data_IF_077549855431
#
_entry.id   IF_077549855431
#
_cell.length_a   1.000
_cell.length_b   1.000
_cell.length_c   1.000
_cell.angle_alpha   90.00
_cell.angle_beta   90.00
_cell.angle_gamma   90.00
#
_symmetry.space_group_name_H-M   'P 1'
#
loop_
_entity.id
_entity.type
_entity.pdbx_description
1 polymer ?
#
# COMPACT_ATOMS: atom_id res chain seq x y z
N UNK A 1 -13.27 -24.47 31.23
CA UNK A 1 -14.33 -23.45 30.53
C UNK A 1 -14.12 -21.71 30.39
N UNK A 2 -14.22 -21.75 32.04
CA UNK A 2 -13.90 -20.26 32.85
C UNK A 2 -12.45 -19.52 32.37
N UNK A 3 -11.36 -20.48 32.65
CA UNK A 3 -9.66 -19.86 32.32
C UNK A 3 -10.02 -19.73 30.44
N UNK A 4 -10.28 -20.24 29.38
CA UNK A 4 -10.57 -19.80 28.32
C UNK A 4 -11.69 -18.64 27.59
N UNK A 5 -12.32 -18.40 28.98
CA UNK A 5 -13.17 -17.29 28.96
C UNK A 5 -12.77 -15.73 29.31
N UNK A 6 -11.76 -15.87 30.38
CA UNK A 6 -10.78 -15.06 31.19
C UNK A 6 -9.91 -14.62 29.49
N UNK A 7 -8.96 -15.45 29.15
CA UNK A 7 -7.71 -15.64 28.44
C UNK A 7 -8.25 -14.75 26.81
N UNK A 8 -9.62 -15.01 26.39
CA UNK A 8 -10.41 -14.49 25.54
C UNK A 8 -10.69 -13.03 25.72
N UNK A 9 -11.33 -12.81 26.90
CA UNK A 9 -11.88 -11.32 27.27
C UNK A 9 -10.30 -10.41 27.48
N UNK A 10 -9.48 -10.66 27.88
CA UNK A 10 -7.90 -10.03 28.16
C UNK A 10 -7.25 -9.52 26.75
N UNK A 11 -7.47 -10.62 26.18
CA UNK A 11 -7.28 -10.53 24.27
C UNK A 11 -7.92 -9.18 23.41
N UNK A 12 -8.86 -9.69 24.01
CA UNK A 12 -10.26 -8.74 23.25
C UNK A 12 -9.70 -7.26 23.63
N UNK A 13 -9.88 -7.17 25.15
CA UNK A 13 -9.10 -5.38 25.97
C UNK A 13 -7.76 -5.13 25.40
N UNK A 14 -7.09 -6.28 25.30
CA UNK A 14 -5.80 -5.95 24.94
C UNK A 14 -5.83 -5.08 23.68
N UNK A 15 -6.32 -5.53 22.39
CA UNK A 15 -6.98 -5.19 21.38
C UNK A 15 -7.40 -3.92 21.03
N UNK A 16 -8.49 -4.26 21.80
CA UNK A 16 -9.19 -2.80 21.39
C UNK A 16 -8.00 -1.34 22.15
N UNK A 17 -7.52 -1.96 23.26
CA UNK A 17 -6.62 -0.81 23.82
C UNK A 17 -5.56 -0.65 22.89
N UNK A 18 -4.64 -1.38 21.89
CA UNK A 18 -4.05 -0.83 20.93
C UNK A 18 -4.75 -0.53 19.61
N UNK A 19 -5.67 -0.76 19.56
CA UNK A 19 -6.24 0.06 18.42
C UNK A 19 -6.68 1.27 18.57
N UNK A 20 -6.92 1.42 19.99
CA UNK A 20 -7.25 2.92 20.37
C UNK A 20 -6.05 4.12 20.38
N UNK A 21 -4.74 2.90 21.20
CA UNK A 21 -3.62 4.05 21.26
C UNK A 21 -2.84 4.07 19.57
N UNK A 22 -3.43 3.54 18.74
CA UNK A 22 -2.62 3.78 17.16
C UNK A 22 -3.31 4.75 16.59
N UNK A 23 -4.84 4.41 16.89
CA UNK A 23 -5.71 5.65 16.56
C UNK A 23 -5.19 7.30 16.95
N UNK A 24 -5.09 7.25 18.14
CA UNK A 24 -4.48 8.41 18.40
C UNK A 24 -2.94 8.88 18.18
N UNK A 25 -2.30 8.25 17.72
CA UNK A 25 -1.11 8.09 17.40
C UNK A 25 -0.92 8.69 15.84
N UNK A 26 -2.00 7.99 15.23
CA UNK A 26 -1.87 8.84 13.72
C UNK A 26 -3.07 9.85 13.16
N UNK A 27 -3.54 10.11 14.20
CA UNK A 27 -4.25 11.41 14.42
C UNK A 27 -3.29 12.54 13.92
N UNK A 28 -3.64 13.33 12.99
CA UNK A 28 -3.09 14.55 12.31
C UNK A 28 -1.46 13.92 11.29
N UNK A 29 -1.56 12.71 11.96
CA UNK A 29 0.42 12.54 10.97
C UNK A 29 0.02 12.44 10.36
N UNK A 30 1.27 12.45 9.39
CA UNK A 30 1.90 12.48 7.98
C UNK A 30 1.74 10.78 7.32
N UNK A 31 1.79 10.22 6.42
CA UNK A 31 2.25 9.06 5.78
C UNK A 31 2.93 9.88 4.68
N UNK A 32 4.85 9.42 4.87
CA UNK A 32 5.27 9.87 3.36
C UNK A 32 5.86 8.62 3.25
N UNK A 33 6.12 7.20 3.97
CA UNK A 33 6.57 6.25 3.64
C UNK A 33 5.94 4.88 4.72
N UNK A 34 5.93 3.96 4.25
CA UNK A 34 5.71 2.79 5.18
C UNK A 34 6.43 2.30 6.28
N UNK A 35 7.70 2.74 6.39
CA UNK A 35 8.85 2.85 7.80
C UNK A 35 8.59 4.02 8.58
N UNK A 36 7.71 5.11 8.45
CA UNK A 36 6.95 5.56 9.12
C UNK A 36 5.92 5.00 10.44
N UNK A 37 5.35 3.92 9.90
CA UNK A 37 4.16 3.17 10.54
C UNK A 37 5.32 2.52 11.60
N UNK A 38 4.48 2.12 12.97
CA UNK A 38 4.87 0.99 13.77
C UNK A 38 4.23 -0.16 12.89
N UNK A 39 4.29 -1.38 13.29
CA UNK A 39 3.84 -2.74 13.45
C UNK A 39 2.03 -2.58 14.06
N UNK A 40 2.28 -1.76 15.20
CA UNK A 40 0.59 -1.73 15.49
C UNK A 40 -0.15 -0.49 14.69
N UNK A 41 0.37 0.39 14.33
CA UNK A 41 -0.38 1.35 13.03
C UNK A 41 -0.72 0.77 12.05
N UNK A 42 0.15 -0.89 11.21
CA UNK A 42 0.36 -0.75 10.43
C UNK A 42 -1.23 -1.80 10.19
N UNK A 43 -1.28 -2.65 11.83
CA UNK A 43 -2.24 -3.21 11.87
C UNK A 43 -3.73 -2.49 12.24
N UNK A 44 -3.44 -1.22 12.74
CA UNK A 44 -4.64 -0.64 13.12
C UNK A 44 -5.49 -0.11 11.68
N UNK A 45 -4.68 0.12 10.84
CA UNK A 45 -5.21 0.17 9.56
C UNK A 45 -6.15 -0.56 8.72
N UNK A 46 -5.13 -1.26 9.04
CA UNK A 46 -5.70 -3.25 8.34
C UNK A 46 -7.12 -3.74 8.87
N UNK A 47 -6.77 -3.24 10.14
CA UNK A 47 -8.43 -3.73 11.34
C UNK A 47 -9.05 -2.87 10.38
N UNK A 48 -8.65 -1.64 10.83
CA UNK A 48 -10.12 -0.71 9.88
C UNK A 48 -10.67 -1.28 8.78
N UNK A 49 -9.84 -1.02 7.79
CA UNK A 49 -9.64 -1.51 6.61
C UNK A 49 -11.20 -2.32 6.03
N UNK A 50 -10.51 -3.38 6.89
CA UNK A 50 -11.44 -4.90 7.13
C UNK A 50 -12.86 -4.22 7.68
N UNK A 51 -12.93 -3.37 8.69
CA UNK A 51 -13.89 -3.01 9.11
C UNK A 51 -14.94 -2.02 8.36
N UNK A 52 -14.38 -1.26 7.57
CA UNK A 52 -15.25 -0.64 6.74
C UNK A 52 -15.85 -0.93 5.69
N UNK A 53 -14.87 -2.14 4.53
CA UNK A 53 -15.15 -3.18 3.95
C UNK A 53 -16.21 -3.48 4.35
N UNK A 54 -16.39 -4.41 5.85
CA UNK A 54 -17.49 -5.34 6.10
C UNK A 54 -19.13 -4.68 6.57
N UNK A 55 -18.51 -3.18 6.95
CA UNK A 55 -19.68 -2.48 7.88
C UNK A 55 -19.82 -0.80 7.04
N UNK A 56 -19.47 -0.36 5.82
CA UNK A 56 -19.47 0.75 5.69
C UNK A 56 -20.52 1.67 6.14
N UNK A 57 -21.65 1.21 6.32
CA UNK A 57 -22.98 2.18 6.85
C UNK A 57 -22.40 3.07 8.06
N UNK A 58 -21.86 2.13 9.36
CA UNK A 58 -21.21 2.63 10.46
C UNK A 58 -20.06 3.80 10.30
N UNK A 59 -19.70 4.70 8.98
CA UNK A 59 -18.11 4.91 8.71
C UNK A 59 -19.15 6.42 8.01
N UNK A 60 -20.44 6.20 7.84
CA UNK A 60 -20.92 7.07 5.99
C UNK A 60 -20.93 8.54 6.58
N UNK A 61 -20.65 9.02 8.41
CA UNK A 61 -20.59 10.28 8.69
C UNK A 61 -19.29 10.91 9.45
N UNK A 62 -18.30 10.08 9.27
CA UNK A 62 -17.00 10.04 10.24
C UNK A 62 -16.29 11.01 9.48
N UNK A 63 -16.41 11.22 8.25
CA UNK A 63 -15.42 12.45 7.95
C UNK A 63 -16.72 13.79 7.40
N UNK A 64 -17.49 14.15 8.20
CA UNK A 64 -18.49 15.20 7.91
C UNK A 64 -17.47 16.39 7.97
N UNK A 65 -18.09 17.47 6.70
CA UNK A 65 -17.10 18.93 6.70
C UNK A 65 -15.65 18.49 6.48
N UNK A 66 -14.78 17.15 6.44
CA UNK A 66 -13.46 17.47 6.09
C UNK A 66 -13.41 17.55 4.57
N UNK A 67 -12.08 17.75 4.40
CA UNK A 67 -12.14 17.82 2.53
C UNK A 67 -10.35 17.77 2.57
N UNK A 68 -10.56 17.24 1.32
CA UNK A 68 -8.93 17.00 1.11
C UNK A 68 -8.45 17.28 -0.57
N UNK A 69 -7.33 17.96 -0.93
CA UNK A 69 -6.98 18.27 -1.98
C UNK A 69 -5.96 16.70 -2.41
N UNK A 70 -5.77 16.54 -3.64
CA UNK A 70 -4.73 15.40 -4.16
C UNK A 70 -4.27 16.70 -5.51
N UNK A 71 -2.91 16.73 -5.43
CA UNK A 71 -2.42 17.40 -6.20
C UNK A 71 -1.66 15.68 -7.03
N UNK A 72 -1.91 16.15 -8.55
CA UNK A 72 -1.32 14.67 -9.36
C UNK A 72 -0.31 15.56 -10.45
N UNK A 73 1.02 15.30 -10.40
CA UNK A 73 1.76 15.24 -11.36
C UNK A 73 2.22 13.75 -12.43
N UNK A 74 1.31 12.95 -11.99
CA UNK A 74 0.97 11.88 -12.37
C UNK A 74 0.19 11.33 -12.81
N UNK A 75 -0.52 11.47 -13.87
CA UNK A 75 -1.94 10.87 -14.29
C UNK A 75 -2.60 9.37 -13.77
N UNK A 76 -3.59 9.41 -12.84
CA UNK A 76 -4.04 8.10 -12.46
C UNK A 76 -5.56 7.57 -12.23
N UNK A 77 -6.25 7.24 -12.69
CA UNK A 77 -7.88 6.86 -12.77
C UNK A 77 -8.00 5.68 -11.18
N UNK A 78 -7.08 4.99 -11.34
CA UNK A 78 -7.38 4.42 -9.58
C UNK A 78 -6.96 5.03 -8.53
N UNK A 79 -6.18 5.69 -8.37
CA UNK A 79 -6.01 6.10 -7.34
C UNK A 79 -6.68 7.58 -7.04
N UNK A 80 -7.22 8.19 -8.03
CA UNK A 80 -8.10 9.56 -7.85
C UNK A 80 -9.28 9.31 -7.54
N UNK A 81 -10.11 8.28 -8.58
CA UNK A 81 -11.56 7.82 -8.17
C UNK A 81 -11.74 6.87 -6.74
N UNK A 82 -10.20 6.13 -6.60
CA UNK A 82 -10.81 5.50 -4.84
C UNK A 82 -10.62 6.59 -3.73
N UNK A 83 -9.43 7.57 -3.96
CA UNK A 83 -10.23 8.75 -2.59
C UNK A 83 -10.66 9.42 -3.05
N UNK A 84 -11.28 9.83 -4.23
CA UNK A 84 -12.84 10.59 -4.17
C UNK A 84 -13.88 9.62 -4.03
N UNK A 85 -13.99 8.38 -4.11
CA UNK A 85 -15.18 7.88 -3.18
C UNK A 85 -14.88 7.14 -2.22
N UNK A 86 -13.52 6.92 -1.18
CA UNK A 86 -13.29 7.12 -0.19
C UNK A 86 -13.90 7.98 0.49
N UNK A 87 -13.66 9.41 0.31
CA UNK A 87 -14.19 10.47 0.77
C UNK A 87 -15.64 10.91 1.13
N UNK A 88 -15.95 10.99 -0.16
CA UNK A 88 -17.60 10.95 -0.38
C UNK A 88 -18.14 9.77 0.21
N UNK A 89 -18.03 8.60 0.58
CA UNK A 89 -18.60 7.45 1.11
C UNK A 89 -18.48 7.21 2.34
N UNK A 90 -17.62 8.77 3.12
CA UNK A 90 -17.55 8.45 4.39
C UNK A 90 -17.86 10.18 4.93
N UNK A 91 -18.55 10.83 4.11
CA UNK A 91 -19.30 12.39 4.41
C UNK A 91 -18.47 13.47 4.08
N UNK A 92 -17.15 12.88 3.70
CA UNK A 92 -16.22 14.22 3.23
C UNK A 92 -16.34 14.09 1.67
N UNK A 93 -15.20 15.50 1.65
CA UNK A 93 -14.84 15.63 -0.24
C UNK A 93 -13.66 16.00 -0.41
N UNK A 94 -13.22 15.60 -1.78
CA UNK A 94 -12.14 15.59 -1.98
C UNK A 94 -12.18 16.65 -3.61
N UNK A 95 -11.02 17.32 -3.48
CA UNK A 95 -10.77 18.25 -4.59
C UNK A 95 -9.16 17.42 -5.87
N UNK A 96 -9.80 17.85 -7.16
CA UNK A 96 -8.82 16.97 -7.69
C UNK A 96 -7.92 18.13 -8.59
N UNK A 97 -6.35 18.35 -8.29
CA UNK A 97 -5.98 19.42 -9.18
C UNK A 97 -4.85 18.56 -9.80
N UNK A 98 -4.88 18.96 -11.31
CA UNK A 98 -3.93 18.13 -12.19
C UNK A 98 -2.73 19.18 -12.31
N UNK A 99 -1.48 18.53 -12.14
CA UNK A 99 0.13 18.80 -12.14
C UNK A 99 0.74 18.27 -13.54
N UNK A 100 0.16 17.61 -14.07
CA UNK A 100 1.01 16.74 -14.97
C UNK A 100 1.79 18.38 -16.11
N UNK A 101 0.91 19.37 -16.05
CA UNK A 101 1.67 20.26 -17.12
C UNK A 101 2.50 21.43 -16.01
N UNK A 102 2.54 21.80 -15.19
CA UNK A 102 3.00 22.46 -14.08
C UNK A 102 3.47 21.69 -12.92
N UNK A 103 4.12 21.01 -12.77
CA UNK A 103 4.86 20.69 -11.76
C UNK A 103 4.65 21.33 -10.28
N UNK A 104 4.37 20.74 -9.16
CA UNK A 104 4.64 21.35 -7.45
C UNK A 104 5.94 21.86 -7.70
N UNK A 105 6.50 23.28 -7.10
CA UNK A 105 7.08 23.45 -6.63
C UNK A 105 8.23 24.65 -7.99
N UNK A 106 7.53 24.60 -8.94
CA UNK A 106 8.33 25.69 -10.38
C UNK A 106 7.43 27.01 -9.72
N UNK A 107 6.19 27.26 -9.63
CA UNK A 107 5.78 28.39 -9.90
C UNK A 107 5.99 29.30 -8.36
N UNK A 108 5.87 28.25 -7.47
CA UNK A 108 5.60 28.75 -6.19
C UNK A 108 6.44 27.87 -5.10
N UNK A 109 7.08 28.43 -4.16
CA UNK A 109 7.90 27.30 -2.94
C UNK A 109 6.82 26.18 -2.92
N UNK A 110 7.15 24.77 -2.44
CA UNK A 110 6.25 23.88 -1.32
C UNK A 110 5.96 24.34 -0.27
N UNK A 111 6.65 25.22 0.34
CA UNK A 111 6.39 25.86 1.86
C UNK A 111 5.48 26.73 1.94
N UNK A 112 5.71 27.77 0.40
CA UNK A 112 4.52 28.56 0.40
C UNK A 112 2.86 28.27 0.31
N UNK A 113 2.79 26.86 -0.76
CA UNK A 113 2.21 25.58 -1.05
C UNK A 113 1.63 25.34 0.09
N UNK A 114 1.95 24.62 0.79
CA UNK A 114 1.62 24.28 1.87
C UNK A 114 0.90 24.60 2.92
N UNK A 115 1.40 25.98 3.26
CA UNK A 115 0.31 26.81 3.97
C UNK A 115 -0.30 27.58 4.17
N UNK A 116 -0.76 27.51 2.16
CA UNK A 116 -2.13 28.28 1.86
C UNK A 116 -2.90 27.24 1.90
N UNK A 117 -2.09 25.75 1.28
CA UNK A 117 -3.58 24.80 1.32
C UNK A 117 -3.96 24.02 2.29
N UNK A 118 -3.51 24.02 3.87
CA UNK A 118 -3.55 23.40 4.60
C UNK A 118 -4.48 24.31 5.81
N UNK A 119 -4.94 25.90 5.30
CA UNK A 119 -5.92 26.53 5.42
C UNK A 119 -7.01 26.38 4.96
N UNK A 120 -7.28 25.46 4.08
CA UNK A 120 -8.38 25.35 3.63
C UNK A 120 -8.79 23.97 3.77
N UNK A 121 -8.04 22.96 3.65
CA UNK A 121 -8.25 21.30 3.59
C UNK A 121 -7.86 20.86 5.14
N UNK A 122 -8.31 20.02 5.32
CA UNK A 122 -7.89 18.85 6.62
C UNK A 122 -6.96 17.54 6.17
N UNK A 123 -6.48 17.49 4.57
CA UNK A 123 -5.53 16.91 4.72
C UNK A 123 -4.83 17.00 2.73
N UNK A 124 -3.91 16.60 2.70
CA UNK A 124 -3.40 16.97 1.54
C UNK A 124 -2.75 15.17 0.89
N UNK A 125 -2.88 15.31 -0.30
CA UNK A 125 -2.89 13.74 -1.08
C UNK A 125 -1.68 14.25 -2.27
N UNK A 126 -0.81 13.26 -2.27
CA UNK A 126 0.45 13.57 -3.19
C UNK A 126 0.78 12.52 -4.19
N UNK A 127 0.47 12.50 -5.50
CA UNK A 127 1.49 11.71 -6.29
C UNK A 127 1.76 12.29 -7.19
N UNK A 128 3.40 12.24 -7.05
CA UNK A 128 4.62 12.99 -7.24
C UNK A 128 5.49 11.81 -8.15
N UNK A 129 6.59 12.95 -9.25
CA UNK A 129 7.66 12.13 -9.56
C UNK A 129 8.81 11.94 -8.52
N UNK A 130 9.22 13.16 -7.75
CA UNK A 130 9.73 13.41 -6.61
C UNK A 130 9.27 12.71 -5.26
N UNK A 131 10.04 11.56 -4.29
CA UNK A 131 9.79 11.41 -2.92
C UNK A 131 9.65 12.75 -1.74
N UNK A 132 11.06 13.52 -2.53
CA UNK A 132 11.52 14.99 -1.59
C UNK A 132 10.02 15.60 -1.62
N UNK A 133 9.65 15.85 -3.15
CA UNK A 133 8.12 17.02 -2.83
C UNK A 133 7.10 16.64 -1.71
N UNK A 134 6.96 15.39 -1.26
CA UNK A 134 6.16 14.78 -0.26
C UNK A 134 6.69 15.12 1.22
N UNK A 135 8.12 14.72 1.17
CA UNK A 135 8.13 15.05 2.53
C UNK A 135 8.46 16.48 2.68
N UNK A 136 8.81 17.42 1.91
CA UNK A 136 9.11 18.54 2.14
C UNK A 136 7.81 19.64 2.02
N UNK A 137 6.18 19.20 1.28
CA UNK A 137 5.18 19.62 1.77
C UNK A 137 5.16 19.25 3.25
N UNK A 138 5.00 17.44 3.36
CA UNK A 138 4.96 17.27 5.26
C UNK A 138 5.44 18.24 5.96
N UNK A 139 6.68 18.65 5.55
CA UNK A 139 7.78 19.24 6.76
C UNK A 139 6.80 21.19 6.95
N UNK A 140 6.06 21.14 6.30
CA UNK A 140 5.36 22.33 6.08
C UNK A 140 3.64 22.48 6.69
N UNK A 141 3.21 21.23 6.01
CA UNK A 141 2.06 21.44 6.19
C UNK A 141 1.83 21.28 8.10
N UNK A 142 0.55 21.56 8.48
CA UNK A 142 -0.08 21.31 9.87
C UNK A 142 -1.16 20.41 9.57
N UNK A 143 -1.54 20.41 8.82
CA UNK A 143 -2.86 18.84 8.12
C UNK A 143 -1.85 17.51 7.20
N UNK A 144 -2.54 16.41 7.46
CA UNK A 144 -1.97 14.67 7.25
C UNK A 144 -1.49 15.30 5.31
N UNK A 145 -0.26 15.33 5.75
CA UNK A 145 0.07 14.66 3.85
C UNK A 145 0.27 12.87 3.19
N UNK A 146 -0.07 12.99 2.65
CA UNK A 146 -0.07 11.49 2.11
C UNK A 146 0.34 11.19 1.05
N UNK A 147 1.36 10.16 0.86
CA UNK A 147 1.65 9.53 -0.06
C UNK A 147 1.13 8.62 -1.10
N UNK A 148 0.40 8.90 -2.25
CA UNK A 148 -0.16 8.22 -3.10
C UNK A 148 0.54 7.35 -3.80
N UNK A 149 1.90 7.99 -4.10
CA UNK A 149 3.01 7.58 -4.81
C UNK A 149 3.95 8.25 -5.04
N UNK A 150 4.98 7.93 -5.15
CA UNK A 150 6.26 8.80 -5.40
C UNK A 150 7.19 7.54 -6.28
N UNK A 151 8.52 8.01 -6.88
CA UNK A 151 9.27 7.63 -7.09
C UNK A 151 10.06 6.46 -6.03
N UNK A 152 9.91 6.73 -4.56
CA UNK A 152 10.28 5.74 -3.92
C UNK A 152 9.28 4.48 -3.01
N UNK A 153 7.91 5.13 -3.15
CA UNK A 153 7.08 4.26 -2.55
C UNK A 153 5.88 4.73 -2.76
N UNK A 154 4.83 3.39 -2.85
CA UNK A 154 3.32 3.38 -2.84
C UNK A 154 2.76 2.90 -1.85
N UNK A 155 2.85 3.72 -0.88
CA UNK A 155 2.20 2.76 0.48
C UNK A 155 0.88 2.30 0.50
N UNK A 156 0.15 3.90 -0.02
CA UNK A 156 -1.97 3.22 -0.40
C UNK A 156 -1.45 1.65 -1.07
N UNK A 157 -0.76 1.63 -1.85
CA UNK A 157 -0.97 0.52 -2.68
C UNK A 157 -0.69 -0.84 -2.01
N UNK A 158 0.34 -1.18 -1.05
CA UNK A 158 0.89 -1.77 -0.19
C UNK A 158 0.18 -2.25 1.17
N UNK A 159 -0.70 -1.30 1.36
CA UNK A 159 -1.56 -1.37 2.39
C UNK A 159 -2.73 -2.48 2.04
N UNK A 160 -3.29 -2.09 0.74
CA UNK A 160 -4.38 -2.88 0.14
C UNK A 160 -4.30 -4.10 -0.76
N UNK A 161 -2.95 -4.04 -0.54
CA UNK A 161 -2.54 -5.55 -1.16
C UNK A 161 -2.48 -6.87 -0.34
N UNK A 162 -1.69 -6.10 0.98
CA UNK A 162 -1.82 -6.84 2.44
C UNK A 162 -3.02 -7.03 2.71
N UNK A 163 -3.88 -6.36 2.57
CA UNK A 163 -5.46 -6.17 3.04
C UNK A 163 -5.99 -7.83 2.22
N UNK A 164 -5.74 -7.59 0.90
CA UNK A 164 -6.24 -8.87 0.06
C UNK A 164 -5.74 -10.29 0.22
N UNK A 165 -4.05 -9.90 0.61
CA UNK A 165 -3.60 -11.26 1.29
C UNK A 165 -4.01 -11.65 2.34
N UNK A 166 -4.33 -10.99 3.31
CA UNK A 166 -4.96 -11.11 4.85
C UNK A 166 -6.70 -11.93 4.36
N UNK A 167 -7.39 -11.29 3.60
CA UNK A 167 -8.41 -11.92 3.07
C UNK A 167 -8.57 -13.43 2.12
N UNK A 168 -7.48 -13.38 1.72
CA UNK A 168 -7.19 -14.75 0.90
C UNK A 168 -6.41 -16.22 1.55
N UNK A 169 -5.80 -15.45 2.85
CA UNK A 169 -5.13 -16.29 3.80
C UNK A 169 -5.65 -15.96 5.50
N UNK A 170 -6.88 -16.11 5.66
CA UNK A 170 -7.31 -16.70 7.13
C UNK A 170 -7.18 -15.47 7.62
N UNK A 171 -7.10 -14.37 7.61
CA UNK A 171 -7.17 -12.46 8.11
C UNK A 171 -5.77 -12.22 8.89
N UNK A 172 -4.87 -12.95 8.48
CA UNK A 172 -3.13 -12.54 9.36
C UNK A 172 -2.38 -12.92 7.74
N UNK A 173 -1.33 -11.73 7.38
CA UNK A 173 -0.25 -11.99 6.47
C UNK A 173 0.81 -12.90 7.01
N UNK A 174 0.92 -12.88 8.57
CA UNK A 174 1.96 -13.40 9.10
C UNK A 174 2.66 -14.73 8.49
N UNK A 175 3.69 -15.00 8.58
CA UNK A 175 4.37 -16.10 7.61
C UNK A 175 3.47 -16.48 6.64
N UNK A 176 3.68 -15.49 5.63
CA UNK A 176 3.07 -15.75 4.56
C UNK A 176 4.08 -15.24 3.95
N UNK A 177 4.33 -16.07 2.46
CA UNK A 177 5.26 -16.06 1.71
C UNK A 177 5.24 -15.41 0.44
N UNK A 178 5.34 -14.43 0.71
CA UNK A 178 5.42 -12.93 -0.79
C UNK A 178 6.76 -12.45 -1.91
N UNK A 179 6.02 -13.16 -2.73
CA UNK A 179 7.19 -12.90 -3.71
C UNK A 179 6.53 -11.87 -4.60
N UNK A 180 7.47 -11.08 -4.84
CA UNK A 180 7.75 -9.84 -5.92
C UNK A 180 8.61 -10.04 -7.39
N UNK A 181 8.36 -10.18 -8.05
CA UNK A 181 9.19 -10.62 -9.61
C UNK A 181 9.20 -9.34 -10.05
N UNK A 182 10.27 -8.66 -10.52
CA UNK A 182 10.25 -7.58 -11.43
C UNK A 182 11.43 -6.53 -11.40
N UNK A 183 11.17 -5.59 -11.90
CA UNK A 183 11.68 -4.66 -11.10
C UNK A 183 11.57 -3.77 -9.86
N UNK A 184 12.95 -3.58 -8.95
CA UNK A 184 12.65 -2.99 -7.51
C UNK A 184 12.62 -1.83 -7.52
N UNK A 185 11.42 -1.44 -7.60
CA UNK A 185 10.74 -0.05 -7.83
C UNK A 185 9.83 0.22 -6.45
N UNK A 186 9.13 1.27 -6.76
CA UNK A 186 8.69 2.45 -5.50
C UNK A 186 7.22 1.33 -4.89
N UNK A 187 7.01 0.28 -5.57
CA UNK A 187 5.91 -0.72 -5.35
C UNK A 187 6.16 -1.61 -4.45
N UNK A 188 7.99 -2.43 -5.36
CA UNK A 188 8.70 -3.45 -4.51
C UNK A 188 9.07 -2.88 -3.07
N UNK A 189 9.62 -1.56 -2.83
CA UNK A 189 10.02 -1.02 -1.76
C UNK A 189 8.51 -0.98 -0.75
N UNK A 190 7.62 -0.24 -0.93
CA UNK A 190 6.16 -0.28 -0.16
C UNK A 190 5.62 -1.55 0.27
N UNK A 191 5.94 -2.83 -0.39
CA UNK A 191 5.09 -4.16 -0.42
C UNK A 191 6.48 -4.88 0.91
N UNK A 192 7.92 -4.31 0.56
CA UNK A 192 8.70 -5.17 1.09
C UNK A 192 9.03 -4.83 3.07
N UNK A 193 8.78 -3.21 2.78
CA UNK A 193 8.45 -2.90 4.41
C UNK A 193 7.30 -3.13 4.94
N UNK A 194 5.90 -3.30 4.05
CA UNK A 194 4.77 -3.63 5.06
C UNK A 194 4.34 -4.93 5.45
N UNK A 195 5.38 -6.02 4.31
CA UNK A 195 5.77 -7.32 4.49
C UNK A 195 6.11 -7.75 5.81
N UNK A 196 7.48 -6.81 5.89
CA UNK A 196 8.45 -6.52 7.11
C UNK A 196 7.05 -6.14 8.83
N UNK A 197 6.67 -5.19 8.57
CA UNK A 197 5.78 -4.87 9.36
C UNK A 197 4.59 -5.67 9.93
N UNK A 198 4.25 -7.02 9.03
CA UNK A 198 3.30 -8.02 9.28
C UNK A 198 4.01 -9.67 9.63
N UNK A 199 5.40 -9.43 9.41
CA UNK A 199 5.74 -10.37 9.84
C UNK A 199 5.87 -11.77 9.13
N UNK A 200 5.68 -11.42 7.45
CA UNK A 200 5.37 -11.82 6.50
C UNK A 200 7.05 -12.05 5.97
N UNK A 201 7.28 -13.03 5.18
CA UNK A 201 8.44 -13.48 4.25
C UNK A 201 8.60 -13.00 3.15
N UNK A 202 8.97 -11.77 2.57
CA UNK A 202 9.42 -11.43 1.21
C UNK A 202 10.33 -11.69 0.54
N UNK A 203 10.05 -12.15 -0.56
CA UNK A 203 11.18 -12.40 -1.59
C UNK A 203 11.20 -11.59 -2.97
N UNK A 204 11.99 -10.89 -3.32
CA UNK A 204 11.69 -10.11 -4.30
C UNK A 204 12.96 -10.66 -5.44
N UNK A 205 12.82 -11.21 -6.70
CA UNK A 205 13.21 -11.29 -7.60
C UNK A 205 13.58 -10.74 -8.82
N UNK A 206 14.23 -10.35 -8.90
CA UNK A 206 14.93 -8.51 -9.75
C UNK A 206 16.38 -8.93 -10.36
N UNK A 207 16.37 -8.82 -11.72
CA UNK A 207 17.65 -8.32 -12.52
C UNK A 207 18.31 -7.82 -11.82
N UNK A 208 20.15 -8.00 -11.51
CA UNK A 208 21.08 -7.35 -11.17
C UNK A 208 21.52 -6.12 -11.16
N UNK A 209 20.49 -5.72 -11.87
CA UNK A 209 21.16 -4.17 -12.24
C UNK A 209 19.66 -3.46 -11.70
N UNK A 210 18.31 -4.08 -11.33
CA UNK A 210 17.15 -3.60 -10.63
C UNK A 210 17.14 -4.00 -9.73
N UNK A 211 17.72 -3.96 -8.99
CA UNK A 211 18.01 -4.22 -7.23
C UNK A 211 16.98 -3.25 -6.76
N UNK A 212 16.13 -4.04 -5.59
CA UNK A 212 15.37 -2.74 -4.36
C UNK A 212 16.55 -1.73 -4.00
N UNK A 213 16.23 -0.23 -3.65
CA UNK A 213 17.27 0.46 -2.65
C UNK A 213 17.91 -0.28 -2.02
N UNK A 214 18.99 0.22 -1.71
CA UNK A 214 19.78 -0.48 -0.53
C UNK A 214 18.97 -0.16 1.03
N UNK A 215 18.77 1.01 1.05
CA UNK A 215 18.14 1.80 2.16
C UNK A 215 16.98 1.16 2.30
N UNK A 216 16.25 0.91 1.61
CA UNK A 216 14.87 0.09 2.19
C UNK A 216 14.82 -1.54 2.35
N UNK A 217 16.05 -1.66 1.73
CA UNK A 217 16.50 -3.20 1.81
C UNK A 217 16.86 -3.35 3.42
N UNK A 218 17.79 -2.46 3.77
CA UNK A 218 18.41 -2.21 5.43
C UNK A 218 17.04 -2.21 6.07
N UNK A 219 16.19 -1.21 6.03
CA UNK A 219 14.85 -0.74 6.86
C UNK A 219 14.06 -2.21 7.09
N UNK A 220 13.52 -2.81 5.79
CA UNK A 220 13.00 -3.98 5.83
C UNK A 220 13.50 -5.28 7.09
N UNK A 221 14.71 -4.97 6.35
CA UNK A 221 15.35 -6.24 7.07
C UNK A 221 15.24 -5.67 8.62
N UNK A 222 15.59 -4.78 9.08
CA UNK A 222 15.83 -4.18 10.74
C UNK A 222 14.42 -4.26 11.60
N UNK A 223 13.32 -4.10 10.48
CA UNK A 223 11.96 -4.72 10.93
C UNK A 223 11.63 -5.63 10.90
N UNK A 224 11.89 -6.46 9.77
CA UNK A 224 11.49 -8.85 10.16
C UNK A 224 11.98 -9.05 11.12
N UNK A 225 13.44 -8.74 11.41
CA UNK A 225 13.66 -9.12 12.88
C UNK A 225 13.21 -8.97 13.83
N UNK A 226 12.51 -8.23 14.46
CA UNK A 226 11.34 -7.78 15.64
C UNK A 226 10.18 -8.46 15.03
N UNK A 227 9.87 -8.71 13.54
CA UNK A 227 8.54 -9.16 13.48
C UNK A 227 8.08 -10.77 13.38
N UNK A 228 9.48 -11.61 13.12
CA UNK A 228 9.55 -12.58 13.12
C UNK A 228 9.41 -13.00 11.53
N UNK A 229 9.45 -11.52 10.44
CA UNK A 229 9.82 -12.04 8.68
C UNK A 229 11.11 -11.81 8.49
N UNK A 230 11.08 -12.10 6.86
CA UNK A 230 12.20 -12.85 6.73
C UNK A 230 12.06 -11.51 5.52
N UNK A 231 13.67 -10.99 5.06
CA UNK A 231 13.73 -10.39 3.74
C UNK A 231 14.77 -11.24 3.23
N UNK A 232 14.57 -11.52 1.77
CA UNK A 232 15.47 -11.69 0.99
C UNK A 232 15.20 -11.52 -1.03
N UNK A 233 16.42 -11.28 -1.22
CA UNK A 233 16.63 -10.64 -2.83
C UNK A 233 17.46 -12.08 -3.30
N UNK A 234 16.72 -12.29 -4.49
CA UNK A 234 17.08 -13.01 -5.54
C UNK A 234 17.37 -12.34 -6.90
N UNK A 235 18.25 -13.57 -7.78
CA UNK A 235 17.94 -13.12 -9.04
C UNK A 235 17.22 -14.15 -9.86
N UNK A 236 16.95 -15.22 -9.67
CA UNK A 236 16.55 -16.69 -10.35
C UNK A 236 14.75 -16.43 -9.55
N UNK A 237 13.53 -16.00 -10.93
CA UNK A 237 12.45 -16.07 -10.40
C UNK A 237 12.14 -17.38 -10.20
N UNK A 238 12.49 -18.65 -10.55
CA UNK A 238 11.90 -19.77 -10.51
C UNK A 238 12.70 -19.94 -8.95
N UNK A 239 13.73 -20.11 -8.66
CA UNK A 239 13.93 -20.42 -7.10
C UNK A 239 13.08 -19.06 -6.08
N UNK A 240 12.92 -18.21 -6.76
CA UNK A 240 11.79 -17.15 -5.94
C UNK A 240 10.36 -17.41 -5.56
N UNK A 241 9.84 -17.91 -6.68
CA UNK A 241 8.58 -18.02 -6.58
C UNK A 241 8.30 -19.67 -6.74
N UNK A 242 9.27 -20.49 -6.55
CA UNK A 242 8.67 -22.16 -5.69
C UNK A 242 8.23 -22.07 -4.09
N UNK A 243 7.52 -22.32 -4.16
CA UNK A 243 6.86 -22.22 -2.66
C UNK A 243 6.26 -20.97 -1.94
N UNK A 244 5.94 -19.89 -2.93
CA UNK A 244 5.24 -18.55 -2.72
C UNK A 244 3.74 -19.10 -2.74
N UNK A 245 3.11 -18.13 -1.37
CA UNK A 245 1.60 -18.42 -1.34
C UNK A 245 0.99 -17.14 -2.34
N UNK A 246 1.93 -15.68 -2.26
CA UNK A 246 1.47 -14.87 -3.56
C UNK A 246 2.72 -14.30 -4.29
N UNK A 247 2.51 -14.47 -5.60
CA UNK A 247 3.35 -13.56 -6.66
C UNK A 247 3.24 -12.49 -6.93
N UNK A 248 3.38 -11.65 -6.93
CA UNK A 248 3.44 -10.15 -7.49
C UNK A 248 4.22 -9.69 -8.80
N UNK A 249 3.64 -9.06 -9.39
CA UNK A 249 4.39 -8.22 -10.74
C UNK A 249 3.53 -6.99 -11.00
N UNK A 250 4.94 -6.19 -11.51
CA UNK A 250 4.38 -4.92 -11.67
C UNK A 250 5.00 -4.47 -12.99
N UNK A 251 4.61 -3.59 -13.55
CA UNK A 251 5.13 -2.90 -15.16
C UNK A 251 6.71 -2.89 -15.13
N UNK A 252 7.05 -3.67 -15.82
CA UNK A 252 8.55 -3.36 -15.82
C UNK A 252 9.43 -2.47 -16.35
N UNK A 253 8.61 -0.99 -16.91
CA UNK A 253 9.24 0.11 -17.56
C UNK A 253 7.93 0.77 -16.91
N UNK A 254 8.33 1.39 -15.83
CA UNK A 254 7.80 2.49 -14.86
C UNK A 254 7.24 3.58 -15.15
N UNK A 255 6.10 4.28 -14.88
CA UNK A 255 6.10 5.77 -15.76
C UNK A 255 6.58 6.93 -15.62
N UNK A 256 7.19 7.37 -16.74
CA UNK A 256 8.78 8.45 -16.23
C UNK A 256 9.60 7.77 -17.68
N UNK A 257 9.80 6.37 -17.37
CA UNK A 257 10.82 5.65 -17.71
C UNK A 257 10.53 5.15 -19.13
N UNK A 258 9.37 5.27 -20.03
CA UNK A 258 8.77 4.90 -21.32
C UNK A 258 9.91 4.88 -22.46
N UNK A 259 10.67 5.62 -22.27
CA UNK A 259 11.92 5.52 -22.74
C UNK A 259 13.03 4.61 -22.80
N UNK A 260 13.12 3.65 -21.90
CA UNK A 260 14.07 2.73 -21.62
C UNK A 260 13.55 1.44 -22.21
N UNK A 261 12.07 1.51 -22.54
CA UNK A 261 11.18 0.51 -22.74
C UNK A 261 12.18 -0.81 -23.99
N UNK A 262 12.42 -0.21 -24.53
CA UNK A 262 12.99 -1.68 -25.74
C UNK A 262 14.72 -1.76 -25.13
N UNK A 263 15.35 -1.01 -24.14
CA UNK A 263 16.34 -1.86 -23.98
C UNK A 263 15.67 -2.27 -22.19
N UNK A 264 14.25 -2.36 -21.74
CA UNK A 264 14.04 -2.80 -20.59
C UNK A 264 13.81 -4.56 -21.11
N UNK A 265 13.05 -4.37 -22.49
CA UNK A 265 12.10 -5.64 -22.56
C UNK A 265 12.89 -6.82 -22.63
N UNK A 266 14.03 -6.89 -23.09
CA UNK A 266 15.26 -7.95 -23.03
C UNK A 266 15.52 -8.82 -22.01
N UNK A 267 15.72 -7.84 -21.09
CA UNK A 267 15.91 -8.02 -19.71
C UNK A 267 15.51 -8.49 -18.44
N UNK A 268 14.03 -7.83 -18.88
CA UNK A 268 12.92 -8.18 -17.83
C UNK A 268 11.65 -9.54 -18.58
N UNK A 269 12.08 -10.42 -20.03
CA UNK A 269 11.97 -11.36 -21.15
C UNK A 269 11.51 -12.82 -19.47
N UNK A 270 12.77 -12.73 -18.67
CA UNK A 270 13.00 -14.00 -17.93
C UNK A 270 12.23 -13.45 -16.84
N UNK A 271 12.06 -12.50 -16.76
CA UNK A 271 10.79 -12.27 -15.21
C UNK A 271 9.28 -12.48 -15.47
N UNK A 272 8.77 -12.39 -16.46
CA UNK A 272 7.11 -12.35 -17.07
C UNK A 272 6.62 -13.72 -15.80
N UNK A 273 5.90 -13.38 -15.48
CA UNK A 273 4.62 -13.85 -14.71
C UNK A 273 4.05 -14.62 -15.70
N UNK A 274 4.39 -15.88 -16.01
CA UNK A 274 3.76 -16.53 -16.86
C UNK A 274 3.06 -18.16 -16.35
N UNK A 275 2.16 -19.29 -16.85
CA UNK A 275 1.72 -20.23 -16.49
C UNK A 275 2.91 -21.10 -15.81
N UNK A 276 3.87 -21.38 -16.71
CA UNK A 276 4.95 -21.77 -16.23
C UNK A 276 5.49 -22.01 -14.70
N UNK A 277 6.44 -20.29 -14.73
CA UNK A 277 6.39 -19.96 -13.66
C UNK A 277 5.87 -20.18 -12.60
N UNK A 278 4.38 -19.59 -12.78
CA UNK A 278 3.27 -19.79 -11.19
C UNK A 278 3.19 -21.11 -11.18
N UNK A 279 3.45 -22.28 -11.82
CA UNK A 279 3.35 -23.69 -11.08
C UNK A 279 4.94 -24.43 -10.34
N UNK A 280 5.47 -23.32 -10.08
CA UNK A 280 6.56 -23.31 -9.30
C UNK A 280 5.99 -22.70 -7.31
N UNK A 281 4.72 -22.25 -7.66
CA UNK A 281 4.28 -21.39 -6.22
C UNK A 281 3.50 -22.72 -5.69
N UNK A 282 3.35 -22.34 -4.65
CA UNK A 282 2.55 -23.00 -3.43
C UNK A 282 1.09 -23.46 -4.38
N UNK A 283 0.30 -25.06 -4.02
CA UNK A 283 -0.99 -24.72 -4.04
C UNK A 283 -2.00 -24.01 -3.45
N UNK A 284 -2.92 -23.60 -4.51
CA UNK A 284 -3.87 -22.20 -3.90
C UNK A 284 -3.11 -21.06 -3.84
N UNK A 285 -1.63 -20.70 -4.21
CA UNK A 285 -1.73 -19.72 -4.83
C UNK A 285 -2.06 -18.11 -5.26
N UNK A 286 -1.98 -17.28 -5.04
CA UNK A 286 -2.50 -16.00 -5.28
C UNK A 286 -1.94 -15.16 -6.33
N UNK A 287 -2.10 -14.74 -7.94
CA UNK A 287 -1.66 -13.39 -8.47
C UNK A 287 -1.82 -12.36 -8.36
N UNK A 288 -1.31 -11.81 -8.05
CA UNK A 288 -1.18 -10.09 -7.84
C UNK A 288 -0.62 -8.85 -8.87
N UNK A 289 -1.20 -7.86 -8.89
CA UNK A 289 -0.96 -6.66 -9.75
C UNK A 289 -1.46 -5.44 -9.39
N UNK A 290 -0.66 -4.39 -9.08
CA UNK A 290 -1.35 -3.42 -9.25
C UNK A 290 -2.18 -2.24 -10.04
N UNK A 291 -2.01 -2.96 -11.09
CA UNK A 291 -2.37 -2.50 -12.04
C UNK A 291 -1.61 -1.11 -12.90
N UNK A 292 -1.71 -0.66 -14.13
CA UNK A 292 -2.62 -0.99 -15.26
C UNK A 292 -1.69 -1.98 -15.37
N UNK A 293 -1.71 -3.17 -16.39
CA UNK A 293 -0.90 -4.31 -16.67
C UNK A 293 -0.51 -4.77 -18.19
N UNK A 294 0.62 -4.87 -18.72
CA UNK A 294 0.78 -4.71 -20.22
C UNK A 294 1.09 -6.15 -20.32
N UNK A 295 -0.03 -6.60 -20.68
CA UNK A 295 -0.10 -7.92 -20.86
C UNK A 295 0.53 -8.47 -22.13
N UNK A 296 1.00 -9.51 -21.45
CA UNK A 296 2.36 -10.65 -22.83
C UNK A 296 3.46 -9.73 -22.12
N UNK A 297 3.77 -8.96 -21.58
CA UNK A 297 4.76 -8.31 -21.69
C UNK A 297 5.39 -8.64 -19.83
N UNK A 298 4.81 -8.15 -18.37
CA UNK A 298 5.67 -8.53 -17.79
C UNK A 298 4.47 -9.74 -16.92
N UNK A 299 3.22 -10.37 -17.81
CA UNK A 299 2.13 -10.57 -17.13
C UNK A 299 1.58 -11.47 -18.25
N UNK A 300 1.56 -13.15 -18.28
CA UNK A 300 0.57 -13.56 -19.40
C UNK A 300 -1.18 -13.41 -19.11
N UNK A 301 -1.80 -13.38 -20.28
CA UNK A 301 -3.52 -13.09 -20.50
C UNK A 301 -3.75 -14.54 -19.47
N UNK A 302 -3.15 -15.43 -19.67
CA UNK A 302 -3.59 -16.62 -18.80
C UNK A 302 -3.44 -16.70 -17.46
N UNK A 303 -2.34 -16.21 -16.90
CA UNK A 303 -1.96 -15.05 -15.44
C UNK A 303 -3.86 -14.19 -14.81
N UNK A 304 -3.39 -13.62 -15.81
CA UNK A 304 -3.95 -12.37 -15.52
C UNK A 304 -5.14 -12.35 -15.09
N UNK A 305 -5.85 -13.03 -16.05
CA UNK A 305 -7.50 -13.84 -16.08
C UNK A 305 -7.67 -14.95 -15.56
N UNK A 306 -6.44 -15.67 -15.07
CA UNK A 306 -7.08 -17.07 -14.48
C UNK A 306 -7.46 -17.33 -13.42
N UNK A 307 -7.49 -18.30 -12.85
CA UNK A 307 -8.81 -18.49 -11.26
C UNK A 307 -7.95 -18.18 -9.94
N UNK A 308 -6.36 -18.10 -10.41
CA UNK A 308 -5.48 -17.34 -9.09
C UNK A 308 -5.23 -16.02 -9.41
N UNK A 309 -6.15 -15.34 -10.10
CA UNK A 309 -5.45 -13.50 -10.40
C UNK A 309 -6.18 -13.16 -9.29
N UNK A 310 -6.03 -12.28 -8.65
CA UNK A 310 -6.94 -11.45 -7.34
C UNK A 310 -6.66 -10.13 -7.37
N UNK A 311 -6.28 -9.76 -8.78
CA UNK A 311 -6.61 -8.12 -8.94
C UNK A 311 -7.10 -7.40 -9.27
N UNK A 312 -8.37 -7.89 -9.11
CA UNK A 312 -9.74 -6.93 -9.18
C UNK A 312 -10.35 -6.82 -7.92
N UNK A 313 -10.20 -7.42 -6.98
CA UNK A 313 -10.19 -8.07 -5.51
C UNK A 313 -9.43 -6.64 -4.94
N UNK A 314 -8.42 -7.08 -5.13
CA UNK A 314 -6.74 -5.83 -5.05
C UNK A 314 -7.18 -4.85 -5.15
N UNK A 315 -7.63 -4.28 -6.44
CA UNK A 315 -8.23 -2.92 -7.16
C UNK A 315 -9.68 -2.39 -6.41
N UNK A 316 -10.37 -2.88 -5.76
CA UNK A 316 -11.44 -2.88 -4.64
C UNK A 316 -10.88 -2.55 -3.09
N UNK A 317 -10.13 -3.36 -2.76
CA UNK A 317 -9.84 -3.10 -1.80
C UNK A 317 -8.61 -2.12 -1.58
N UNK A 318 -8.14 -1.17 -2.89
CA UNK A 318 -7.78 0.23 -2.24
C UNK A 318 -8.60 1.36 -1.90
N UNK A 319 -9.62 1.13 -2.32
CA UNK A 319 -10.84 1.90 -1.72
C UNK A 319 -10.95 1.59 -0.30
N UNK A 320 -10.90 0.64 0.11
CA UNK A 320 -11.05 0.33 1.37
C UNK A 320 -9.67 0.55 2.34
N UNK A 321 -8.78 0.11 2.06
CA UNK A 321 -7.32 0.81 2.61
C UNK A 321 -7.33 2.57 3.15
N UNK A 322 -7.64 3.00 1.59
CA UNK A 322 -7.91 4.93 1.92
C UNK A 322 -8.75 4.90 2.74
N UNK A 323 -9.77 4.39 2.74
CA UNK A 323 -11.37 4.75 3.60
C UNK A 323 -10.26 4.51 5.16
N UNK A 324 -9.70 3.79 5.41
CA UNK A 324 -9.27 3.33 6.77
C UNK A 324 -8.06 4.44 7.44
N UNK A 325 -7.49 4.42 6.15
CA UNK A 325 -5.95 5.96 6.57
C UNK A 325 -6.41 7.12 6.56
N UNK A 326 -7.89 7.76 5.80
CA UNK A 326 -8.09 8.84 5.69
C UNK A 326 -9.27 9.08 7.36
N UNK A 327 -9.86 7.84 6.92
CA UNK A 327 -10.35 8.09 8.71
C UNK A 327 -9.50 8.15 10.40
N UNK A 328 -8.16 7.89 9.85
CA UNK A 328 -7.28 7.49 11.21
C UNK A 328 -6.58 9.18 10.76
N UNK A 329 -6.02 9.25 9.99
CA UNK A 329 -5.54 10.39 9.70
C UNK A 329 -5.90 11.97 9.93
N UNK A 330 -7.22 11.39 9.78
CA UNK A 330 -8.24 13.20 9.44
C UNK A 330 -8.58 13.13 11.22
N UNK A 331 -8.59 12.11 12.12
CA UNK A 331 -9.16 11.90 13.64
C UNK A 331 -10.48 12.25 13.31
N UNK A 332 -11.12 11.02 12.73
CA UNK A 332 -12.35 10.37 12.54
C UNK A 332 -13.27 10.04 14.06
N UNK A 333 -14.04 10.54 14.76
CA UNK A 333 -14.66 9.74 15.61
C UNK A 333 -15.03 8.16 15.24
N UNK A 334 -14.79 6.82 15.74
CA UNK A 334 -14.86 5.91 14.80
C UNK A 334 -15.64 5.13 15.82
N UNK A 335 -16.64 4.24 15.50
CA UNK A 335 -17.42 3.67 16.30
C UNK A 335 -16.23 2.07 16.61
N UNK A 336 -16.53 1.73 17.81
CA UNK A 336 -15.68 0.22 18.29
C UNK A 336 -15.47 -0.74 17.39
N UNK A 337 -14.26 -0.79 17.40
CA UNK A 337 -14.04 -2.06 16.20
C UNK A 337 -15.41 -3.34 17.23
N UNK A 338 -15.43 -4.39 16.37
CA UNK A 338 -16.55 -5.21 16.50
C UNK A 338 -15.80 -6.41 16.43
N UNK A 339 -15.85 -7.47 16.71
CA UNK A 339 -15.06 -8.85 16.79
C UNK A 339 -15.55 -9.53 15.26
N UNK A 340 -14.23 -9.82 14.57
CA UNK A 340 -14.58 -10.66 13.88
C UNK A 340 -15.36 -11.96 14.00
N UNK A 341 -16.92 -12.32 13.45
CA UNK A 341 -17.68 -12.81 13.23
C UNK A 341 -17.27 -14.33 12.95
#
# INVERSE_FOLDING_TARGET
VATNISLLAEETTAAATGFAAAQASLNGRDLCSIADLSTAEVRAILDLAHAVKARPQDYRHALDAKQIVMFFEKASLRTRLTFESAMNATGGSAMFVDQTQSPLGERESLADISRNVERWVSGIVLRTYSHETITEMAQYAACPVINALSDLEHPCQALADFMTVEERFGGSAKGIRFTFVGDGNNVCHSLMLTAAQLGAHFTAATPKNYAPHAAIVAQAKAIAETTGGTITLLHDPVAAVTGADAVYTDACTSMGFEHEATKRAPIFKPYQVNEALMAHASPGAVFMHCLPAHRNAEVTDAVLDGPSSVVFEQAENRMHAQKALLLLLLGAQLPPLKEKE
#
